data_IF_583550453270
#
_entry.id   IF_583550453270
#
_cell.length_a   1.000
_cell.length_b   1.000
_cell.length_c   1.000
_cell.angle_alpha   90.00
_cell.angle_beta   90.00
_cell.angle_gamma   90.00
#
_symmetry.space_group_name_H-M   'P 1'
#
loop_
_entity.id
_entity.type
_entity.pdbx_description
1 polymer ?
#
# COMPACT_ATOMS: atom_id res chain seq x y z
N UNK A 1 5.72 0.95 -11.91
CA UNK A 1 5.22 -0.73 -11.91
C UNK A 1 4.28 -0.81 -12.11
N UNK A 2 3.89 -1.11 -13.28
CA UNK A 2 2.25 -1.49 -13.69
C UNK A 2 1.96 -2.89 -13.20
N UNK A 3 0.69 -3.18 -12.34
CA UNK A 3 0.13 -4.44 -11.63
C UNK A 3 -1.63 -4.55 -12.35
N UNK A 4 -2.44 -5.60 -12.33
CA UNK A 4 -3.52 -5.23 -12.38
C UNK A 4 -4.03 -6.23 -10.95
N UNK A 5 -5.46 -6.09 -10.20
CA UNK A 5 -5.57 -5.95 -9.75
C UNK A 5 -7.23 -6.66 -9.54
N UNK A 6 -7.47 -7.78 -8.94
CA UNK A 6 -8.59 -8.85 -8.82
C UNK A 6 -8.96 -9.08 -7.75
N UNK A 7 -9.79 -9.77 -7.78
CA UNK A 7 -10.52 -10.75 -6.60
C UNK A 7 -10.28 -12.29 -7.05
N UNK A 8 -9.56 -12.80 -6.47
CA UNK A 8 -9.38 -14.74 -6.68
C UNK A 8 -10.05 -14.91 -5.40
N UNK A 9 -10.06 -16.39 -4.96
CA UNK A 9 -10.66 -17.74 -3.82
C UNK A 9 -10.15 -16.82 -2.52
N UNK A 10 -8.83 -16.42 -2.61
CA UNK A 10 -8.01 -15.78 -1.28
C UNK A 10 -8.17 -14.39 -0.69
N UNK A 11 -8.98 -13.77 -1.93
CA UNK A 11 -9.52 -12.55 -1.61
C UNK A 11 -8.64 -11.82 -2.89
N UNK A 12 -7.78 -10.70 -2.11
CA UNK A 12 -7.38 -9.59 -3.24
C UNK A 12 -5.63 -10.13 -3.77
N UNK A 13 -6.41 -10.68 -5.25
CA UNK A 13 -4.79 -11.11 -6.60
C UNK A 13 -4.36 -9.88 -6.99
N UNK A 14 -2.95 -9.94 -7.07
CA UNK A 14 -2.16 -9.05 -7.83
C UNK A 14 -1.38 -9.62 -9.20
N UNK A 15 -1.76 -9.26 -10.01
CA UNK A 15 -0.64 -9.46 -11.73
C UNK A 15 0.21 -8.22 -11.89
N UNK A 16 1.66 -8.81 -11.50
CA UNK A 16 2.49 -7.74 -11.92
C UNK A 16 2.95 -7.60 -13.13
N UNK A 17 2.67 -7.04 -13.67
CA UNK A 17 3.01 -6.59 -15.35
C UNK A 17 4.16 -6.58 -15.84
N UNK A 18 5.20 -5.93 -14.95
CA UNK A 18 6.57 -5.54 -15.17
C UNK A 18 7.22 -4.63 -16.24
N UNK A 19 5.58 -3.79 -16.29
CA UNK A 19 5.77 -2.93 -17.44
C UNK A 19 6.32 -1.35 -16.34
N UNK A 20 7.26 -0.44 -17.14
CA UNK A 20 7.29 0.39 -16.40
C UNK A 20 6.34 1.68 -17.13
N UNK A 21 5.83 2.44 -16.48
CA UNK A 21 3.89 3.44 -16.61
C UNK A 21 4.63 4.87 -16.05
N UNK A 22 4.31 6.12 -16.64
CA UNK A 22 4.46 7.25 -15.94
C UNK A 22 3.48 7.35 -14.72
N UNK A 23 4.02 7.88 -13.51
CA UNK A 23 2.84 8.37 -12.35
C UNK A 23 3.56 7.62 -11.34
N UNK A 24 3.06 7.98 -10.33
CA UNK A 24 3.75 7.35 -8.88
C UNK A 24 2.61 6.42 -8.70
N UNK A 25 3.11 4.96 -7.83
CA UNK A 25 2.50 4.26 -7.26
C UNK A 25 0.99 4.11 -6.68
N UNK A 26 0.09 4.09 -6.65
CA UNK A 26 -0.90 4.57 -6.03
C UNK A 26 -1.03 3.98 -4.53
N UNK A 27 -0.30 2.50 -4.48
CA UNK A 27 -0.69 1.54 -3.03
C UNK A 27 0.58 0.49 -3.12
N UNK A 28 1.14 -0.07 -2.55
CA UNK A 28 1.97 -0.57 -1.77
C UNK A 28 1.40 -1.94 -2.04
N UNK A 29 2.08 -2.98 -2.46
CA UNK A 29 1.42 -4.75 -2.19
C UNK A 29 2.29 -5.52 -2.09
N UNK A 30 2.85 -5.01 -0.89
CA UNK A 30 4.35 -5.96 0.02
C UNK A 30 3.25 -6.94 0.72
N UNK A 31 2.17 -7.07 1.19
CA UNK A 31 1.54 -8.32 1.67
C UNK A 31 0.93 -8.90 0.52
N UNK A 32 0.74 -9.04 -0.57
CA UNK A 32 0.59 -9.48 -1.32
C UNK A 32 1.55 -10.25 -2.12
N UNK A 33 2.93 -10.06 -2.05
CA UNK A 33 4.32 -10.93 -2.24
C UNK A 33 4.03 -11.75 -0.91
N UNK A 34 4.16 -11.01 0.44
CA UNK A 34 4.31 -11.86 1.77
C UNK A 34 3.53 -12.86 1.64
N UNK A 35 1.83 -12.86 1.14
CA UNK A 35 0.91 -14.40 1.08
C UNK A 35 1.99 -14.79 0.11
N UNK A 36 2.86 -14.56 -1.09
CA UNK A 36 3.11 -15.64 -2.05
C UNK A 36 4.54 -16.42 -1.47
N UNK A 37 5.42 -15.59 -0.43
CA UNK A 37 5.72 -16.16 0.11
C UNK A 37 5.83 -17.09 1.53
N UNK A 38 4.58 -17.26 1.64
CA UNK A 38 4.15 -18.37 2.29
C UNK A 38 3.47 -17.79 3.93
N UNK A 39 3.84 -16.27 4.35
CA UNK A 39 3.49 -15.89 5.38
C UNK A 39 2.62 -16.12 6.15
N UNK A 40 2.29 -16.51 7.54
CA UNK A 40 1.08 -16.93 8.08
C UNK A 40 0.18 -15.86 7.78
N UNK A 41 -1.21 -16.05 7.86
CA UNK A 41 -2.47 -15.18 7.34
C UNK A 41 -2.75 -14.38 8.64
N UNK A 42 -2.28 -14.98 9.75
CA UNK A 42 -2.44 -13.72 11.42
C UNK A 42 -1.43 -13.13 11.52
N UNK A 43 -0.07 -13.31 10.68
CA UNK A 43 1.08 -11.69 10.22
C UNK A 43 0.47 -11.29 9.47
N UNK A 44 0.12 -11.53 8.28
CA UNK A 44 -0.24 -10.77 7.00
C UNK A 44 -1.39 -9.72 7.91
N UNK A 45 -2.56 -9.79 7.94
CA UNK A 45 -4.19 -9.38 8.83
C UNK A 45 -3.16 -8.28 9.78
N UNK A 46 -1.89 -8.88 11.05
CA UNK A 46 -1.47 -7.65 11.82
C UNK A 46 -0.97 -6.41 11.05
N UNK A 47 -0.12 -7.38 9.78
CA UNK A 47 0.79 -6.25 9.27
C UNK A 47 -0.15 -5.51 8.04
N UNK A 48 -1.17 -5.59 7.87
CA UNK A 48 -2.02 -4.72 7.32
C UNK A 48 -2.91 -4.00 8.01
N UNK A 49 -2.78 -4.34 9.16
CA UNK A 49 -3.54 -3.27 10.40
C UNK A 49 -2.89 -2.04 10.63
N UNK A 50 -1.06 -3.09 10.64
CA UNK A 50 -0.24 -1.43 11.19
C UNK A 50 0.10 -0.28 10.04
N UNK A 51 0.30 -1.07 8.91
CA UNK A 51 0.37 -0.57 7.77
C UNK A 51 -0.87 0.86 7.63
N UNK A 52 -1.84 0.29 8.01
CA UNK A 52 -2.84 1.40 7.45
C UNK A 52 -2.80 1.92 8.82
N UNK A 53 -2.99 2.14 9.80
CA UNK A 53 -2.66 2.92 10.73
C UNK A 53 -1.61 3.92 10.38
N UNK A 54 -0.49 3.69 10.21
CA UNK A 54 0.47 4.38 9.89
C UNK A 54 0.56 5.38 8.69
N UNK A 55 -0.23 4.43 7.61
CA UNK A 55 -0.52 5.66 6.59
C UNK A 55 -1.83 6.75 7.14
N UNK A 56 -2.80 6.20 7.78
CA UNK A 56 -3.33 7.34 7.85
C UNK A 56 -2.81 8.65 9.42
N UNK A 57 -2.10 7.70 9.82
CA UNK A 57 -0.87 9.11 10.73
C UNK A 57 -0.33 9.23 10.26
N UNK A 58 0.67 8.80 8.97
CA UNK A 58 1.82 9.51 8.28
C UNK A 58 0.75 10.58 7.47
N UNK A 59 -0.24 10.32 6.52
CA UNK A 59 -0.80 11.38 5.69
C UNK A 59 -1.15 12.37 6.25
N UNK A 60 -2.21 12.47 8.16
CA UNK A 60 -2.33 13.50 8.06
C UNK A 60 -0.95 14.67 8.68
N UNK A 61 0.20 14.28 9.06
CA UNK A 61 1.04 14.91 9.58
C UNK A 61 1.44 15.58 8.41
N UNK A 62 1.75 15.60 6.78
CA UNK A 62 1.93 15.91 5.89
C UNK A 62 1.10 17.28 5.40
N UNK A 63 -0.19 17.61 5.95
CA UNK A 63 -1.17 17.75 5.22
C UNK A 63 -1.05 19.22 6.69
N UNK A 64 -0.52 18.78 7.98
CA UNK A 64 -0.43 20.12 9.05
C UNK A 64 0.70 20.77 8.54
N UNK A 65 2.01 20.26 7.95
CA UNK A 65 3.00 21.02 7.80
C UNK A 65 2.90 21.77 6.60
N UNK A 66 1.93 21.70 5.77
CA UNK A 66 2.03 22.75 4.33
C UNK A 66 0.75 24.06 5.15
N UNK A 67 0.17 24.20 5.92
CA UNK A 67 -0.64 25.08 6.52
C UNK A 67 0.62 26.55 6.95
N UNK A 68 1.85 25.94 7.69
CA UNK A 68 2.81 27.09 8.26
C UNK A 68 3.65 27.42 7.28
N UNK A 69 3.93 27.77 5.61
CA UNK A 69 4.24 28.12 4.94
C UNK A 69 3.55 28.59 4.01
N UNK A 70 2.17 29.25 4.01
CA UNK A 70 1.57 30.14 3.02
C UNK A 70 1.44 31.43 4.41
N UNK A 71 1.88 31.92 4.78
CA UNK A 71 1.99 32.86 5.84
C UNK A 71 3.73 33.93 6.51
N UNK A 72 4.27 34.15 5.38
CA UNK A 72 5.47 34.95 5.43
C UNK A 72 5.55 35.87 4.04
#
# INVERSE_FOLDING_TARGET
MACEVGVGEEGIEVTFLYRLTPGACPKSYVVNVARLAGIPASVLQRANEKSSDFETSYGKRNLITKDKHVSA
#
